data_IF_338044942451
#
_entry.id   IF_338044942451
#
_cell.length_a   1.000
_cell.length_b   1.000
_cell.length_c   1.000
_cell.angle_alpha   90.00
_cell.angle_beta   90.00
_cell.angle_gamma   90.00
#
_symmetry.space_group_name_H-M   'P 1'
#
loop_
_entity.id
_entity.type
_entity.pdbx_description
1 polymer ?
#
# COMPACT_ATOMS: atom_id res chain seq x y z
N UNK A 1 -20.58 2.70 -0.51
CA UNK A 1 -20.13 3.43 0.76
C UNK A 1 -20.45 2.45 2.01
N UNK A 2 -19.51 3.19 2.85
CA UNK A 2 -19.31 1.93 4.23
C UNK A 2 -20.62 2.73 5.21
N UNK A 3 -21.51 2.16 5.74
CA UNK A 3 -22.45 2.71 6.45
C UNK A 3 -21.66 3.30 8.04
N UNK A 4 -22.22 4.31 8.45
CA UNK A 4 -21.91 5.17 9.92
C UNK A 4 -22.45 3.82 10.76
N UNK A 5 -21.53 4.18 12.02
CA UNK A 5 -21.77 2.98 13.21
C UNK A 5 -21.61 1.60 13.04
N UNK A 6 -20.51 1.38 12.09
CA UNK A 6 -20.20 -0.17 12.09
C UNK A 6 -18.69 -0.36 12.65
N UNK A 7 -17.86 -1.41 12.72
CA UNK A 7 -17.05 -2.19 13.16
C UNK A 7 -16.32 -1.17 14.67
N UNK A 8 -16.98 -1.06 15.56
CA UNK A 8 -16.62 -0.26 16.92
C UNK A 8 -15.62 -1.14 17.68
N UNK A 9 -14.70 0.00 17.68
CA UNK A 9 -13.50 -0.97 18.53
C UNK A 9 -13.91 -1.24 20.29
N UNK A 10 -12.88 -1.62 20.80
CA UNK A 10 -13.10 -2.42 22.25
C UNK A 10 -14.03 -1.11 23.58
N UNK A 11 -13.37 0.17 23.07
CA UNK A 11 -14.16 1.26 24.07
C UNK A 11 -16.17 1.73 23.25
N UNK A 12 -16.21 0.78 22.19
CA UNK A 12 -17.52 1.26 21.46
C UNK A 12 -17.34 2.19 20.67
N UNK A 13 -16.60 3.04 20.71
CA UNK A 13 -16.18 3.87 19.27
C UNK A 13 -16.53 3.47 17.75
N UNK A 14 -17.45 3.83 17.56
CA UNK A 14 -17.54 3.20 15.68
C UNK A 14 -16.38 3.90 14.26
N UNK A 15 -16.36 3.07 13.68
CA UNK A 15 -15.17 3.78 12.35
C UNK A 15 -16.25 4.65 11.90
N UNK A 16 -15.42 5.97 12.34
CA UNK A 16 -15.66 6.61 10.98
C UNK A 16 -15.11 6.62 9.66
N UNK A 17 -16.38 6.43 8.78
CA UNK A 17 -16.01 5.89 7.09
C UNK A 17 -15.90 7.11 6.22
N UNK A 18 -15.98 8.42 6.67
CA UNK A 18 -15.18 9.17 5.84
C UNK A 18 -14.74 9.06 4.80
N UNK A 19 -13.13 8.54 5.26
CA UNK A 19 -12.03 8.50 4.38
C UNK A 19 -12.13 7.47 3.38
N UNK A 20 -12.42 6.27 4.01
CA UNK A 20 -12.86 5.19 3.08
C UNK A 20 -14.18 5.29 2.25
N UNK A 21 -15.16 5.99 1.88
CA UNK A 21 -15.79 6.61 1.53
C UNK A 21 -15.37 7.83 -0.13
N UNK A 22 -14.38 8.11 0.24
CA UNK A 22 -13.81 8.81 -1.04
C UNK A 22 -13.11 7.83 -1.79
N UNK A 23 -12.85 6.97 -1.56
CA UNK A 23 -12.57 6.07 -2.63
C UNK A 23 -13.52 5.45 -3.80
N UNK A 24 -13.41 5.19 -4.44
CA UNK A 24 -14.44 5.07 -6.07
C UNK A 24 -14.10 3.27 -6.13
N UNK A 25 -13.74 2.38 -5.39
CA UNK A 25 -13.50 1.11 -5.54
C UNK A 25 -13.17 0.33 -4.29
N UNK A 26 -12.74 -0.74 -4.38
CA UNK A 26 -11.94 -1.58 -3.68
C UNK A 26 -10.63 -1.84 -3.61
N UNK A 27 -9.63 -2.37 -2.92
CA UNK A 27 -8.20 -2.05 -2.59
C UNK A 27 -8.15 -3.52 -4.10
N UNK A 28 -6.86 -3.17 -5.10
CA UNK A 28 -6.85 -4.03 -6.51
C UNK A 28 -6.47 -5.75 -6.15
N UNK A 29 -5.62 -5.34 -4.41
CA UNK A 29 -5.04 -6.22 -4.05
C UNK A 29 -4.91 -7.22 -2.54
N UNK A 30 -6.50 -6.29 -2.02
CA UNK A 30 -7.06 -6.83 -0.80
C UNK A 30 -7.52 -8.29 -0.96
N UNK A 31 -7.48 -9.56 -0.06
CA UNK A 31 -8.58 -10.73 -0.09
C UNK A 31 -10.19 -10.20 -0.30
N UNK A 32 -10.52 -11.24 -0.57
CA UNK A 32 -12.48 -10.77 -0.34
C UNK A 32 -12.98 -11.65 0.75
N UNK A 33 -13.71 -11.38 1.72
CA UNK A 33 -14.29 -11.74 2.71
C UNK A 33 -15.41 -12.57 2.66
N UNK A 34 -15.78 -13.35 3.00
CA UNK A 34 -17.04 -13.78 3.85
C UNK A 34 -17.19 -14.53 4.10
N UNK A 35 -18.27 -14.72 5.27
CA UNK A 35 -18.99 -15.32 6.30
C UNK A 35 -19.63 -16.03 5.93
N UNK A 36 -19.17 -17.59 6.07
CA UNK A 36 -20.19 -18.89 5.46
C UNK A 36 -20.36 -19.56 6.76
N UNK A 37 -21.70 -19.29 7.63
CA UNK A 37 -21.72 -20.22 9.05
C UNK A 37 -22.22 -21.61 8.50
N UNK A 38 -21.25 -22.73 9.10
CA UNK A 38 -21.25 -24.05 9.21
C UNK A 38 -20.68 -24.66 7.88
N UNK A 39 -19.50 -23.94 6.95
CA UNK A 39 -18.52 -24.29 6.32
C UNK A 39 -18.32 -25.44 6.62
N UNK A 40 -17.64 -26.30 5.88
CA UNK A 40 -16.31 -27.08 6.55
C UNK A 40 -15.51 -27.54 5.02
N UNK A 41 -14.74 -26.69 5.39
CA UNK A 41 -13.61 -26.54 4.20
C UNK A 41 -13.11 -27.77 3.61
N UNK A 42 -12.95 -28.88 4.42
CA UNK A 42 -12.37 -30.20 3.74
C UNK A 42 -13.30 -30.98 3.31
N UNK A 43 -14.35 -30.29 3.35
CA UNK A 43 -15.57 -31.33 2.16
C UNK A 43 -15.91 -30.33 1.17
N UNK A 44 -15.87 -29.20 1.36
CA UNK A 44 -15.62 -28.23 0.12
C UNK A 44 -14.66 -28.19 -0.85
N UNK A 45 -15.04 -28.26 -2.16
CA UNK A 45 -13.75 -28.00 -3.12
C UNK A 45 -13.35 -26.50 -3.39
N UNK A 46 -12.64 -25.70 -1.74
CA UNK A 46 -12.24 -25.14 -1.91
C UNK A 46 -10.48 -24.75 -2.69
N UNK A 47 -10.50 -24.00 -4.07
CA UNK A 47 -9.03 -24.27 -4.78
C UNK A 47 -8.06 -23.83 -3.31
N UNK A 48 -6.83 -24.66 -3.24
CA UNK A 48 -5.52 -24.40 -2.40
C UNK A 48 -4.49 -23.51 -3.12
N UNK A 49 -3.72 -23.17 -2.30
CA UNK A 49 -2.37 -22.36 -2.43
C UNK A 49 -1.37 -23.13 -3.58
N UNK A 50 -1.56 -24.55 -2.99
CA UNK A 50 -1.00 -25.58 -4.60
C UNK A 50 -1.72 -25.72 -5.60
N UNK A 51 -3.00 -25.62 -5.91
CA UNK A 51 -3.47 -25.90 -6.75
C UNK A 51 -4.54 -24.74 -6.94
N UNK A 52 -3.63 -23.64 -7.50
CA UNK A 52 -4.52 -22.10 -7.86
C UNK A 52 -4.99 -22.29 -9.55
N UNK A 53 -4.56 -23.50 -10.11
CA UNK A 53 -5.31 -23.66 -11.50
C UNK A 53 -6.80 -24.36 -11.18
N UNK A 54 -7.03 -25.10 -10.18
CA UNK A 54 -8.37 -25.06 -9.80
C UNK A 54 -9.67 -24.16 -9.78
N UNK A 55 -9.02 -23.03 -9.48
CA UNK A 55 -9.98 -21.92 -9.20
C UNK A 55 -10.97 -21.50 -10.31
N UNK A 56 -9.99 -21.70 -11.93
CA UNK A 56 -10.69 -21.68 -12.81
C UNK A 56 -11.90 -22.69 -13.43
N UNK A 57 -11.45 -23.20 -12.96
CA UNK A 57 -12.46 -24.83 -13.27
C UNK A 57 -14.17 -24.62 -13.33
N UNK A 58 -14.53 -25.79 -13.74
CA UNK A 58 -16.43 -26.07 -12.96
C UNK A 58 -16.08 -26.62 -11.71
N UNK A 59 -15.33 -27.09 -11.40
CA UNK A 59 -15.07 -27.64 -10.18
C UNK A 59 -14.41 -26.95 -8.76
N UNK A 60 -14.41 -25.86 -8.84
CA UNK A 60 -14.31 -24.71 -7.88
C UNK A 60 -15.53 -24.38 -6.96
N UNK A 61 -15.62 -24.58 -5.86
CA UNK A 61 -16.74 -24.03 -5.02
C UNK A 61 -16.58 -22.30 -4.66
N UNK A 62 -15.66 -21.66 -5.60
CA UNK A 62 -15.49 -20.08 -5.79
C UNK A 62 -14.78 -19.76 -6.54
N UNK A 63 -15.60 -18.55 -6.90
CA UNK A 63 -15.41 -17.86 -8.23
C UNK A 63 -15.16 -16.27 -8.37
N UNK A 64 -14.32 -16.46 -9.04
CA UNK A 64 -14.10 -14.79 -9.25
C UNK A 64 -13.81 -14.32 -10.59
N UNK A 65 -14.76 -13.50 -10.96
CA UNK A 65 -15.09 -12.73 -12.31
C UNK A 65 -14.41 -11.32 -12.89
N UNK A 66 -14.00 -10.95 -13.67
CA UNK A 66 -13.90 -9.85 -14.35
C UNK A 66 -15.21 -9.46 -15.38
N UNK A 67 -15.99 -8.93 -15.05
CA UNK A 67 -17.32 -8.92 -15.15
C UNK A 67 -17.19 -7.61 -16.71
N UNK A 68 -16.31 -6.84 -16.75
CA UNK A 68 -15.83 -5.96 -18.11
C UNK A 68 -14.66 -7.21 -19.12
N UNK A 69 -14.87 -8.18 -18.75
CA UNK A 69 -13.90 -9.02 -20.30
C UNK A 69 -14.59 -10.71 -20.24
N UNK A 70 -15.04 -10.80 -18.78
CA UNK A 70 -15.75 -12.47 -18.89
C UNK A 70 -14.28 -13.62 -18.36
N UNK A 71 -12.89 -12.95 -17.93
CA UNK A 71 -12.26 -13.49 -17.83
C UNK A 71 -12.23 -14.55 -16.21
N UNK A 72 -12.07 -15.21 -15.69
CA UNK A 72 -11.80 -16.09 -14.94
C UNK A 72 -10.48 -15.62 -14.12
N UNK A 73 -10.75 -15.36 -12.94
CA UNK A 73 -9.75 -14.58 -11.88
C UNK A 73 -9.05 -15.98 -11.24
N UNK A 74 -7.96 -16.54 -11.37
CA UNK A 74 -7.26 -17.42 -10.26
C UNK A 74 -6.87 -16.77 -8.81
N UNK A 75 -7.27 -17.48 -8.31
CA UNK A 75 -7.54 -17.22 -7.03
C UNK A 75 -7.08 -18.55 -5.97
N UNK A 76 -6.72 -18.85 -4.68
CA UNK A 76 -7.08 -19.69 -3.92
C UNK A 76 -8.16 -19.45 -2.23
N UNK A 77 -8.45 -19.79 -2.02
CA UNK A 77 -9.60 -20.00 -0.79
C UNK A 77 -9.04 -20.41 0.39
N UNK A 78 -9.28 -20.31 1.40
CA UNK A 78 -8.62 -20.67 2.48
C UNK A 78 -9.88 -19.96 4.01
N UNK A 79 -10.06 -20.55 5.32
CA UNK A 79 -10.46 -20.29 6.38
C UNK A 79 -9.64 -19.62 7.26
N UNK A 80 -10.19 -18.59 7.75
CA UNK A 80 -9.02 -17.95 8.63
C UNK A 80 -8.74 -18.96 10.37
N UNK A 81 -7.91 -19.42 10.55
CA UNK A 81 -6.84 -20.66 11.53
C UNK A 81 -7.02 -19.56 12.41
N UNK A 82 -7.06 -18.17 12.87
CA UNK A 82 -6.62 -17.46 14.01
C UNK A 82 -8.09 -17.51 14.83
N UNK A 83 -9.18 -17.87 14.16
CA UNK A 83 -10.88 -18.35 15.00
C UNK A 83 -10.96 -19.37 15.37
N UNK A 84 -10.75 -19.78 16.94
CA UNK A 84 -10.85 -20.80 17.83
C UNK A 84 -12.06 -21.36 17.75
N UNK A 85 -13.62 -20.89 17.48
CA UNK A 85 -14.43 -21.45 16.63
C UNK A 85 -15.21 -21.40 15.77
N UNK A 86 -15.57 -22.34 14.86
CA UNK A 86 -15.91 -22.22 13.51
C UNK A 86 -17.02 -20.92 13.13
N UNK A 87 -17.82 -20.59 14.03
CA UNK A 87 -18.65 -19.49 13.72
C UNK A 87 -18.45 -18.03 13.39
N UNK A 88 -16.70 -17.85 13.86
CA UNK A 88 -16.31 -16.53 14.11
C UNK A 88 -14.79 -16.67 12.49
N UNK A 89 -14.92 -18.09 12.14
CA UNK A 89 -14.08 -17.85 10.91
C UNK A 89 -14.88 -17.66 9.76
N UNK A 90 -13.66 -16.49 9.09
CA UNK A 90 -14.02 -15.83 7.29
C UNK A 90 -13.65 -16.77 6.34
N UNK A 91 -13.88 -17.12 5.80
CA UNK A 91 -13.54 -17.65 4.18
C UNK A 91 -12.89 -16.48 3.16
N UNK A 92 -11.90 -16.50 2.97
CA UNK A 92 -10.68 -15.50 2.57
C UNK A 92 -10.63 -16.31 0.76
N UNK A 93 -10.94 -15.20 -0.25
CA UNK A 93 -10.55 -15.75 -1.51
C UNK A 93 -9.20 -14.42 -1.77
N UNK A 94 -8.51 -15.17 -2.19
CA UNK A 94 -6.80 -14.37 -2.21
C UNK A 94 -7.00 -14.78 -3.85
N UNK A 95 -6.75 -13.34 -4.52
CA UNK A 95 -6.61 -13.48 -6.18
C UNK A 95 -5.28 -13.64 -6.15
N UNK A 96 -5.14 -14.53 -7.64
CA UNK A 96 -3.02 -14.57 -7.16
C UNK A 96 -2.65 -13.76 -8.19
N UNK A 97 -3.43 -12.73 -8.62
CA UNK A 97 -2.91 -11.15 -9.10
C UNK A 97 -3.33 -10.18 -9.10
N UNK A 98 -2.71 -8.82 -8.64
CA UNK A 98 -3.40 -7.39 -8.64
C UNK A 98 -4.55 -7.88 -9.58
N UNK A 99 -5.88 -7.23 -9.23
CA UNK A 99 -7.08 -6.75 -9.77
C UNK A 99 -6.93 -5.55 -10.81
N UNK A 100 -7.06 -5.81 -12.04
CA UNK A 100 -7.20 -4.48 -13.04
C UNK A 100 -8.12 -3.30 -12.35
N UNK A 101 -7.47 -2.13 -12.36
CA UNK A 101 -7.99 -1.15 -11.59
C UNK A 101 -9.33 -0.28 -13.10
N UNK A 102 -10.39 0.05 -11.75
CA UNK A 102 -11.36 0.38 -12.52
C UNK A 102 -12.17 -0.40 -12.80
N UNK A 103 -11.99 -2.07 -13.09
CA UNK A 103 -12.94 -2.86 -12.94
C UNK A 103 -13.64 -3.64 -11.87
N UNK A 104 -15.02 -4.22 -12.83
CA UNK A 104 -15.78 -4.25 -12.16
C UNK A 104 -15.70 -6.25 -11.64
N UNK A 105 -16.24 -6.36 -10.76
CA UNK A 105 -15.46 -8.24 -10.25
C UNK A 105 -16.99 -8.58 -10.11
N UNK A 106 -17.38 -9.91 -10.46
CA UNK A 106 -18.36 -11.11 -9.79
C UNK A 106 -17.80 -11.85 -9.09
N UNK A 107 -18.18 -12.20 -7.69
CA UNK A 107 -17.62 -13.22 -6.58
C UNK A 107 -19.03 -14.55 -6.61
N UNK A 108 -18.54 -15.61 -6.80
CA UNK A 108 -19.59 -16.49 -6.71
C UNK A 108 -19.04 -17.95 -5.87
N UNK A 109 -20.30 -18.30 -4.28
CA UNK A 109 -19.71 -19.17 -4.09
C UNK A 109 -21.40 -20.28 -4.30
N UNK A 110 -20.73 -21.21 -4.69
CA UNK A 110 -21.22 -22.47 -4.83
C UNK A 110 -20.73 -24.51 -4.67
N UNK A 111 -22.17 -25.24 -4.14
CA UNK A 111 -21.64 -26.30 -3.90
C UNK A 111 -20.81 -26.60 -2.21
N UNK A 112 -20.90 -25.27 -1.63
CA UNK A 112 -20.87 -25.21 -0.64
C UNK A 112 -20.94 -26.81 0.42
N UNK A 113 -20.57 -27.43 1.60
CA UNK A 113 -20.40 -28.33 2.18
C UNK A 113 -20.71 -27.76 3.98
N UNK A 114 -21.81 -28.48 4.39
CA UNK A 114 -21.20 -28.86 5.93
C UNK A 114 -21.05 -30.14 6.49
N UNK A 115 -20.39 -30.02 8.15
CA UNK A 115 -19.51 -31.00 8.23
C UNK A 115 -20.08 -32.69 8.14
N UNK A 116 -20.98 -32.65 7.87
CA UNK A 116 -21.80 -33.85 7.19
C UNK A 116 -21.89 -34.26 5.70
N UNK A 117 -21.37 -33.34 5.15
CA UNK A 117 -21.01 -32.89 3.84
C UNK A 117 -22.74 -32.76 2.86
N UNK A 118 -23.76 -32.37 3.98
CA UNK A 118 -24.57 -31.51 3.38
C UNK A 118 -24.52 -30.35 2.32
N UNK A 119 -24.90 -30.63 1.36
CA UNK A 119 -25.05 -28.96 0.80
C UNK A 119 -25.86 -27.63 1.56
N UNK A 120 -24.88 -26.86 1.68
CA UNK A 120 -25.41 -25.51 2.20
C UNK A 120 -26.52 -24.97 2.45
N UNK A 121 -27.51 -24.35 2.83
CA UNK A 121 -28.42 -23.81 2.05
C UNK A 121 -28.08 -22.18 1.79
N UNK A 122 -28.61 -21.67 0.84
CA UNK A 122 -28.04 -20.50 0.51
C UNK A 122 -28.80 -19.30 1.79
N UNK A 123 -28.67 -18.20 2.03
CA UNK A 123 -29.48 -17.24 2.70
C UNK A 123 -31.04 -16.75 1.87
N UNK A 124 -31.45 -16.46 3.04
CA UNK A 124 -33.12 -16.16 2.52
C UNK A 124 -33.42 -14.73 1.73
N UNK A 125 -32.74 -14.13 1.71
CA UNK A 125 -32.95 -12.50 1.07
C UNK A 125 -32.06 -13.32 -0.65
N UNK A 126 -30.53 -13.67 -0.05
CA UNK A 126 -30.39 -14.06 -1.66
C UNK A 126 -30.92 -14.86 -2.66
N UNK A 127 -31.73 -16.07 -2.13
CA UNK A 127 -32.45 -16.70 -2.66
C UNK A 127 -33.45 -15.96 -3.06
N UNK A 128 -34.39 -15.31 -2.84
CA UNK A 128 -35.62 -14.51 -3.45
C UNK A 128 -34.86 -13.71 -4.45
N UNK A 129 -33.58 -13.65 -4.31
CA UNK A 129 -33.03 -12.81 -5.75
C UNK A 129 -32.47 -13.83 -6.60
N UNK A 130 -32.28 -14.70 -6.20
CA UNK A 130 -31.31 -15.85 -7.27
C UNK A 130 -32.37 -15.99 -7.62
N UNK A 131 -33.65 -16.92 -7.47
CA UNK A 131 -34.89 -17.37 -7.64
C UNK A 131 -36.29 -16.72 -8.25
N UNK A 132 -35.71 -15.36 -8.43
CA UNK A 132 -36.39 -14.18 -9.14
C UNK A 132 -38.06 -14.32 -8.23
N UNK A 133 -38.24 -14.90 -6.90
CA UNK A 133 -38.76 -14.67 -5.88
C UNK A 133 -39.41 -13.33 -5.51
N UNK A 134 -40.56 -12.51 -5.83
CA UNK A 134 -40.72 -11.33 -5.10
C UNK A 134 -40.67 -11.54 -3.27
N UNK A 135 -40.39 -10.54 -2.98
CA UNK A 135 -40.60 -10.33 -1.41
C UNK A 135 -41.22 -8.95 -1.13
N UNK A 136 -41.66 -8.55 0.14
CA UNK A 136 -42.41 -7.58 0.52
C UNK A 136 -41.24 -6.92 1.50
N UNK A 137 -39.59 -6.88 1.36
CA UNK A 137 -38.65 -6.44 2.13
C UNK A 137 -38.27 -5.58 0.91
N UNK A 138 -38.55 -4.09 1.26
CA UNK A 138 -37.84 -3.07 0.05
C UNK A 138 -36.48 -3.06 -0.33
N UNK A 139 -35.60 -2.95 0.66
CA UNK A 139 -34.41 -3.23 0.49
C UNK A 139 -33.60 -4.09 -0.28
N UNK A 140 -34.13 -5.43 -0.17
CA UNK A 140 -34.38 -6.71 -1.16
C UNK A 140 -34.66 -6.40 -2.81
N UNK A 141 -36.37 -5.76 -2.39
CA UNK A 141 -36.41 -5.88 -4.14
C UNK A 141 -36.00 -4.77 -4.78
N UNK A 142 -35.35 -3.13 -4.41
CA UNK A 142 -34.59 -2.30 -4.49
C UNK A 142 -33.06 -2.55 -5.17
N UNK A 143 -32.77 -3.99 -5.36
CA UNK A 143 -31.53 -4.61 -5.53
C UNK A 143 -31.86 -5.31 -6.56
N UNK A 144 -32.83 -5.80 -6.84
CA UNK A 144 -33.28 -7.11 -7.69
C UNK A 144 -32.73 -6.52 -9.25
N UNK A 145 -32.95 -5.11 -9.60
CA UNK A 145 -32.77 -5.18 -11.38
C UNK A 145 -31.04 -5.23 -11.49
N UNK A 146 -30.23 -4.73 -10.37
CA UNK A 146 -28.89 -4.69 -10.32
C UNK A 146 -27.88 -6.19 -10.19
N UNK A 147 -28.87 -7.25 -9.15
CA UNK A 147 -28.64 -8.99 -9.25
C UNK A 147 -29.15 -9.87 -10.51
N UNK A 148 -30.06 -9.46 -11.21
CA UNK A 148 -30.34 -9.64 -12.67
C UNK A 148 -29.59 -9.44 -13.43
N UNK A 149 -28.73 -8.34 -13.62
CA UNK A 149 -27.49 -7.78 -14.32
C UNK A 149 -26.51 -8.49 -14.02
N UNK A 150 -25.98 -8.04 -12.49
CA UNK A 150 -24.92 -9.05 -12.26
C UNK A 150 -25.10 -10.82 -12.58
N UNK A 151 -26.09 -11.47 -12.81
CA UNK A 151 -26.76 -12.97 -13.38
C UNK A 151 -26.33 -13.19 -14.80
N UNK A 152 -26.61 -11.97 -15.15
CA UNK A 152 -26.55 -12.26 -16.94
C UNK A 152 -24.62 -12.27 -16.83
N UNK A 153 -23.91 -11.30 -16.00
CA UNK A 153 -23.02 -11.24 -16.58
C UNK A 153 -22.13 -12.20 -15.97
N UNK A 154 -22.35 -12.93 -14.98
CA UNK A 154 -21.78 -13.99 -14.66
C UNK A 154 -22.10 -15.24 -15.64
N UNK A 155 -23.38 -15.50 -16.09
CA UNK A 155 -23.91 -16.55 -16.95
C UNK A 155 -23.00 -16.65 -17.87
N UNK A 156 -22.34 -15.00 -18.65
CA UNK A 156 -22.00 -15.05 -19.73
C UNK A 156 -20.31 -15.35 -19.65
N UNK A 157 -19.83 -15.82 -18.33
CA UNK A 157 -18.56 -16.42 -17.71
C UNK A 157 -19.33 -17.70 -17.44
N UNK A 158 -19.98 -18.12 -17.72
CA UNK A 158 -20.01 -19.90 -17.14
C UNK A 158 -20.59 -20.14 -15.86
N UNK A 159 -20.85 -18.91 -14.88
CA UNK A 159 -21.18 -19.07 -13.70
C UNK A 159 -23.34 -19.02 -13.94
N UNK A 160 -23.95 -20.31 -13.47
CA UNK A 160 -25.44 -20.44 -13.33
C UNK A 160 -25.65 -19.90 -12.26
N UNK A 161 -26.62 -19.26 -12.16
CA UNK A 161 -27.28 -18.24 -10.84
C UNK A 161 -27.76 -19.50 -10.12
N UNK A 162 -28.72 -20.25 -10.21
CA UNK A 162 -29.33 -21.54 -9.62
C UNK A 162 -27.93 -22.50 -9.12
N UNK A 163 -26.86 -22.47 -9.33
CA UNK A 163 -25.92 -23.44 -8.59
C UNK A 163 -25.34 -23.01 -7.39
N UNK A 164 -25.85 -21.31 -7.22
CA UNK A 164 -24.34 -20.34 -5.98
C UNK A 164 -25.67 -20.57 -4.72
N UNK A 165 -24.73 -20.87 -4.10
CA UNK A 165 -24.96 -20.24 -2.79
C UNK A 165 -25.05 -18.85 -2.20
N UNK A 166 -24.02 -18.26 -2.83
CA UNK A 166 -23.81 -17.11 -2.64
C UNK A 166 -23.28 -16.02 -3.63
N UNK A 167 -23.90 -14.62 -4.46
CA UNK A 167 -23.34 -13.76 -5.03
C UNK A 167 -22.76 -12.29 -4.96
N UNK A 168 -22.00 -12.03 -5.10
CA UNK A 168 -22.15 -10.41 -5.19
C UNK A 168 -21.27 -9.51 -6.42
N UNK A 169 -20.71 -8.61 -6.65
CA UNK A 169 -20.09 -8.17 -7.23
C UNK A 169 -19.40 -6.54 -6.12
N UNK A 170 -18.26 -5.96 -6.84
CA UNK A 170 -17.59 -4.92 -6.19
C UNK A 170 -16.53 -4.45 -7.70
N UNK A 171 -16.63 -3.30 -7.63
CA UNK A 171 -15.58 -2.20 -8.11
C UNK A 171 -14.20 -1.80 -8.01
N UNK A 172 -12.98 -2.68 -8.82
CA UNK A 172 -11.61 -2.14 -8.30
C UNK A 172 -11.81 -0.28 -8.05
N UNK A 173 -11.02 0.12 -7.06
CA UNK A 173 -10.45 1.42 -7.04
C UNK A 173 -9.91 1.66 -8.06
N UNK A 174 -10.10 3.35 -9.23
CA UNK A 174 -9.16 3.54 -10.14
C UNK A 174 -7.77 4.34 -10.23
N UNK A 175 -7.11 4.19 -11.24
CA UNK A 175 -6.16 4.91 -10.79
C UNK A 175 -5.79 6.44 -10.25
N UNK A 176 -7.00 6.86 -10.50
CA UNK A 176 -6.91 8.23 -9.81
C UNK A 176 -7.38 8.13 -8.58
N UNK A 177 -8.25 7.27 -7.91
CA UNK A 177 -8.23 7.16 -6.60
C UNK A 177 -7.13 6.62 -5.72
N UNK A 178 -6.21 5.90 -6.10
CA UNK A 178 -5.18 5.33 -5.62
C UNK A 178 -3.99 6.02 -5.84
N UNK A 179 -3.46 6.31 -7.06
CA UNK A 179 -2.61 7.32 -7.24
C UNK A 179 -2.82 8.75 -7.48
N UNK A 180 -3.84 9.41 -7.91
CA UNK A 180 -4.01 10.98 -7.86
C UNK A 180 -3.61 11.92 -7.28
N UNK A 181 -3.50 11.77 -5.86
CA UNK A 181 -3.14 12.61 -4.64
C UNK A 181 -1.62 12.55 -4.90
N UNK A 182 -1.21 11.48 -4.98
CA UNK A 182 0.58 12.10 -5.16
C UNK A 182 1.13 12.64 -6.55
N UNK A 183 0.35 11.74 -7.52
CA UNK A 183 0.57 12.75 -8.45
C UNK A 183 0.57 14.11 -8.76
N UNK A 184 -0.67 14.88 -8.02
CA UNK A 184 -0.67 15.87 -8.39
C UNK A 184 -0.03 16.72 -7.42
N UNK A 185 0.55 16.30 -6.48
CA UNK A 185 1.64 16.30 -5.19
C UNK A 185 3.28 16.65 -5.79
N UNK A 186 3.48 15.00 -6.75
CA UNK A 186 4.69 15.09 -7.61
C UNK A 186 4.36 16.43 -8.47
N UNK A 187 3.94 16.25 -9.65
CA UNK A 187 4.03 17.43 -10.71
C UNK A 187 4.14 18.92 -9.97
N UNK A 188 3.13 19.26 -9.03
CA UNK A 188 3.24 20.43 -8.51
C UNK A 188 4.60 20.97 -7.38
N UNK A 189 5.33 19.67 -7.14
CA UNK A 189 6.37 20.11 -5.76
C UNK A 189 7.45 19.86 -6.73
N UNK A 190 7.88 18.88 -7.77
CA UNK A 190 8.56 19.13 -8.96
C UNK A 190 9.03 20.62 -9.60
N UNK A 191 7.86 21.06 -10.48
CA UNK A 191 7.70 22.28 -10.62
C UNK A 191 8.17 23.33 -10.00
N UNK A 192 8.46 23.34 -8.16
CA UNK A 192 8.27 24.52 -7.31
C UNK A 192 9.73 24.46 -7.27
N UNK A 193 10.60 23.01 -7.38
CA UNK A 193 11.90 22.49 -6.69
C UNK A 193 12.16 22.90 -8.00
N UNK A 194 11.92 23.04 -9.69
CA UNK A 194 12.63 23.28 -10.63
C UNK A 194 12.91 24.72 -10.73
N UNK A 195 12.31 25.54 -10.07
CA UNK A 195 12.38 26.71 -10.02
C UNK A 195 12.34 27.82 -8.48
N UNK A 196 12.71 27.03 -8.04
CA UNK A 196 13.46 27.97 -6.81
C UNK A 196 15.44 27.38 -6.35
N UNK A 197 16.07 27.99 -5.89
CA UNK A 197 17.02 27.45 -5.38
C UNK A 197 16.58 26.67 -4.04
N UNK A 198 17.30 25.40 -4.23
CA UNK A 198 17.57 24.13 -3.14
C UNK A 198 17.76 24.76 -2.36
N UNK A 199 17.34 24.49 -0.55
CA UNK A 199 17.22 25.04 0.88
C UNK A 199 17.96 23.46 1.26
N UNK A 200 19.34 23.57 1.23
CA UNK A 200 20.28 22.07 1.80
C UNK A 200 20.94 22.78 3.00
N UNK A 201 21.24 22.37 4.19
CA UNK A 201 21.92 22.84 4.70
C UNK A 201 22.57 21.35 5.65
N UNK A 202 23.89 21.05 5.54
CA UNK A 202 24.66 20.08 6.48
C UNK A 202 24.73 20.46 7.75
N UNK A 203 24.07 19.75 8.48
CA UNK A 203 24.21 19.76 10.17
C UNK A 203 25.73 18.96 10.88
N UNK A 204 25.71 17.61 10.22
CA UNK A 204 26.61 17.07 10.37
C UNK A 204 28.01 16.39 9.81
N UNK A 205 29.23 15.80 9.62
CA UNK A 205 29.78 15.55 8.77
C UNK A 205 31.04 14.54 9.92
N UNK A 206 30.71 13.23 9.46
CA UNK A 206 31.26 12.17 10.03
C UNK A 206 32.21 11.31 9.45
N UNK A 207 33.49 11.24 9.74
CA UNK A 207 34.61 11.28 9.28
C UNK A 207 35.38 9.31 10.15
N UNK A 208 34.75 9.05 10.93
CA UNK A 208 35.43 8.16 12.27
C UNK A 208 34.38 7.07 11.64
N UNK A 209 34.97 6.26 12.47
CA UNK A 209 34.21 4.89 12.97
C UNK A 209 33.15 4.84 11.54
N UNK A 210 33.91 4.24 10.23
CA UNK A 210 33.80 4.89 8.82
C UNK A 210 34.39 2.57 8.18
N UNK A 211 33.43 2.66 7.26
CA UNK A 211 34.09 1.24 6.86
C UNK A 211 35.34 1.57 5.48
N UNK A 212 36.08 0.78 5.20
CA UNK A 212 36.96 0.79 4.33
C UNK A 212 36.70 1.60 2.71
N UNK A 213 37.01 2.42 2.46
CA UNK A 213 36.61 2.73 1.18
C UNK A 213 35.53 4.07 0.96
N UNK A 214 34.77 4.07 2.37
CA UNK A 214 33.97 5.81 2.81
C UNK A 214 35.03 6.72 3.53
N UNK A 215 34.51 7.87 2.62
CA UNK A 215 35.44 8.76 3.05
C UNK A 215 34.52 9.19 4.58
N UNK A 216 33.28 9.96 4.35
CA UNK A 216 32.16 10.32 4.94
C UNK A 216 31.02 9.73 4.92
N UNK A 217 30.02 9.91 5.72
CA UNK A 217 28.87 10.36 5.96
C UNK A 217 28.34 11.76 6.79
N UNK A 218 27.55 12.34 5.63
CA UNK A 218 26.73 13.91 5.61
C UNK A 218 25.46 13.44 6.14
N UNK A 219 25.47 14.27 7.27
CA UNK A 219 23.87 14.37 7.64
C UNK A 219 23.40 16.08 8.15
N UNK A 220 22.07 16.22 7.23
CA UNK A 220 21.44 17.74 7.25
C UNK A 220 19.96 17.41 6.74
N UNK A 221 19.64 18.45 6.66
CA UNK A 221 18.48 19.12 6.17
C UNK A 221 18.02 19.54 4.89
N UNK A 222 16.71 19.22 4.35
CA UNK A 222 16.15 19.92 2.79
C UNK A 222 15.22 20.31 2.87
N UNK A 223 14.50 21.13 2.17
CA UNK A 223 13.40 21.46 2.00
C UNK A 223 12.39 20.66 0.40
N UNK A 224 11.16 20.56 0.81
CA UNK A 224 10.52 20.42 0.00
C UNK A 224 9.18 20.82 0.85
N UNK A 225 8.27 21.27 -0.61
CA UNK A 225 6.62 21.74 -0.13
C UNK A 225 5.90 20.65 0.49
N UNK A 226 5.07 20.97 1.47
CA UNK A 226 4.50 20.49 2.39
C UNK A 226 2.88 20.21 1.80
N UNK A 227 2.17 18.92 1.54
CA UNK A 227 0.87 18.86 1.30
C UNK A 227 0.34 18.46 2.17
N UNK A 228 0.48 18.49 3.66
CA UNK A 228 -0.08 18.14 5.27
C UNK A 228 -0.90 19.73 5.82
N UNK A 229 -1.45 19.42 6.71
CA UNK A 229 -2.36 20.53 7.50
C UNK A 229 -1.02 20.45 8.13
N UNK A 230 -1.35 21.73 9.27
CA UNK A 230 -0.06 22.36 10.30
C UNK A 230 1.49 22.00 10.14
N UNK A 231 1.69 21.54 10.58
CA UNK A 231 3.56 21.35 10.11
C UNK A 231 3.94 19.94 9.46
N UNK A 232 2.86 19.29 9.60
CA UNK A 232 3.42 18.22 8.95
C UNK A 232 3.73 16.94 10.21
N UNK A 233 2.76 17.19 10.92
CA UNK A 233 3.17 16.32 12.14
C UNK A 233 2.57 14.88 12.35
N UNK A 234 3.34 14.28 13.12
CA UNK A 234 1.79 12.84 13.44
C UNK A 234 0.59 13.04 13.65
N UNK A 235 -0.19 12.51 12.88
CA UNK A 235 -1.53 12.74 12.54
C UNK A 235 -1.99 13.99 11.90
N UNK A 236 -1.50 14.94 11.30
CA UNK A 236 -1.68 15.82 10.37
C UNK A 236 -2.02 15.00 9.01
N UNK A 237 -3.46 15.53 8.83
CA UNK A 237 -4.08 15.43 7.42
C UNK A 237 -3.88 15.69 5.93
N UNK A 238 -4.27 15.29 4.82
CA UNK A 238 -3.85 16.01 3.95
C UNK A 238 -4.53 17.49 3.37
N UNK A 239 -4.00 18.31 3.31
CA UNK A 239 -4.22 19.77 3.14
C UNK A 239 -4.77 20.01 1.75
N UNK A 240 -5.73 19.94 1.54
CA UNK A 240 -7.16 20.16 -0.17
C UNK A 240 -7.30 21.41 -0.18
N UNK A 241 -7.43 22.08 -1.47
CA UNK A 241 -8.26 23.03 -2.10
C UNK A 241 -9.63 23.30 -1.12
N UNK A 242 -10.67 24.13 -2.12
CA UNK A 242 -11.92 24.44 -1.30
C UNK A 242 -12.46 23.17 -1.62
N UNK A 243 -12.22 22.58 -2.92
CA UNK A 243 -13.22 21.57 -3.64
C UNK A 243 -13.30 20.20 -2.24
N UNK A 244 -11.94 19.90 -1.57
CA UNK A 244 -11.45 19.21 -0.71
C UNK A 244 -11.58 17.77 -1.22
N UNK A 245 -10.57 18.25 -2.57
CA UNK A 245 -10.68 16.94 -4.19
C UNK A 245 -8.69 16.73 -3.76
N UNK A 246 -8.54 18.08 -4.64
CA UNK A 246 -6.96 18.04 -4.34
C UNK A 246 -6.33 18.76 -3.53
N UNK A 247 -5.04 18.01 -3.43
CA UNK A 247 -4.16 18.77 -2.42
C UNK A 247 -3.30 19.75 -3.19
N UNK A 248 -3.13 20.61 -2.50
CA UNK A 248 -2.26 22.20 -1.99
C UNK A 248 -1.63 22.10 -1.42
N UNK A 249 -0.02 22.90 -1.60
CA UNK A 249 0.83 23.07 -1.22
C UNK A 249 0.02 24.20 0.23
N UNK A 250 0.64 23.42 1.36
CA UNK A 250 0.69 24.46 2.80
C UNK A 250 1.83 24.70 3.64
N UNK A 251 2.44 25.65 2.75
CA UNK A 251 4.18 26.05 2.94
C UNK A 251 5.04 24.89 2.55
N UNK A 252 6.17 24.73 3.38
CA UNK A 252 7.43 23.87 3.54
C UNK A 252 7.95 22.76 4.65
N UNK A 253 8.36 21.58 4.33
CA UNK A 253 8.32 20.78 5.37
C UNK A 253 10.04 20.45 5.19
N UNK A 254 10.54 20.90 6.18
CA UNK A 254 12.02 20.51 6.47
C UNK A 254 12.42 19.00 6.73
N UNK A 255 12.61 18.46 5.61
CA UNK A 255 12.95 17.07 5.68
C UNK A 255 14.14 16.57 5.97
N UNK A 256 14.75 15.76 6.58
CA UNK A 256 16.23 14.84 6.92
C UNK A 256 16.72 14.63 5.77
N UNK A 257 18.23 14.27 5.57
CA UNK A 257 19.35 13.35 5.02
C UNK A 257 20.17 12.64 5.44
N UNK A 258 20.30 11.41 5.48
CA UNK A 258 22.18 11.02 5.58
C UNK A 258 22.49 10.26 4.50
N UNK A 259 23.26 11.13 3.87
CA UNK A 259 24.43 10.36 2.87
C UNK A 259 25.79 9.43 3.34
N UNK A 260 26.19 8.56 2.50
CA UNK A 260 27.33 8.20 2.71
C UNK A 260 28.19 8.08 1.28
N UNK A 261 29.50 8.37 1.55
CA UNK A 261 29.54 9.03 0.72
C UNK A 261 31.10 8.61 0.78
N UNK A 262 31.59 7.36 -0.78
CA UNK A 262 32.64 6.72 -0.92
C UNK A 262 33.93 7.70 -1.40
N UNK A 263 34.87 7.13 -0.97
CA UNK A 263 36.16 7.42 -1.17
C UNK A 263 36.66 7.75 -2.65
N UNK A 264 36.62 6.91 -3.51
CA UNK A 264 36.53 6.95 -4.89
C UNK A 264 35.80 7.79 -5.58
N UNK A 265 34.76 8.35 -4.90
CA UNK A 265 34.02 9.67 -5.72
C UNK A 265 34.27 11.13 -5.06
N UNK A 266 35.08 11.11 -4.01
CA UNK A 266 36.15 12.49 -3.79
C UNK A 266 37.44 12.57 -4.43
N UNK A 267 38.38 11.13 -4.56
CA UNK A 267 38.97 11.64 -5.50
C UNK A 267 38.88 11.39 -7.05
N UNK A 268 37.81 10.83 -7.43
CA UNK A 268 37.43 11.26 -9.31
C UNK A 268 36.45 11.48 -9.49
N UNK A 269 35.28 11.82 -8.73
CA UNK A 269 33.88 12.05 -9.12
C UNK A 269 33.25 10.99 -9.78
N UNK A 270 32.14 11.34 -10.63
CA UNK A 270 31.17 10.23 -10.92
C UNK A 270 30.55 9.35 -9.82
N UNK A 271 29.92 9.51 -8.70
CA UNK A 271 29.52 8.86 -7.71
C UNK A 271 28.01 8.77 -8.31
N UNK A 272 27.26 7.30 -8.67
CA UNK A 272 26.17 7.32 -9.11
C UNK A 272 25.13 7.55 -7.62
N UNK A 273 24.24 8.63 -7.99
CA UNK A 273 23.07 8.91 -6.76
C UNK A 273 22.21 7.49 -6.71
N UNK A 274 22.09 7.11 -5.48
CA UNK A 274 21.12 5.95 -4.98
C UNK A 274 20.73 6.98 -3.81
N UNK A 275 19.16 6.54 -3.84
CA UNK A 275 17.82 6.85 -2.87
C UNK A 275 17.94 5.66 -2.39
N UNK A 276 17.87 5.92 -1.04
CA UNK A 276 18.04 4.59 -0.15
C UNK A 276 16.37 4.60 0.71
N UNK A 277 15.77 3.40 0.52
CA UNK A 277 14.61 3.52 1.59
C UNK A 277 15.02 2.54 2.49
N UNK A 278 14.65 2.79 3.73
CA UNK A 278 14.86 2.69 5.22
C UNK A 278 14.16 1.43 5.51
N UNK A 279 14.38 0.60 6.70
CA UNK A 279 13.32 -0.52 6.88
C UNK A 279 12.26 -0.14 7.65
N UNK A 280 11.19 -1.17 8.53
CA UNK A 280 10.20 -0.71 9.08
C UNK A 280 10.11 0.10 10.44
N UNK A 281 9.86 1.29 10.26
CA UNK A 281 9.63 2.25 10.97
C UNK A 281 11.23 2.90 11.34
N UNK A 282 12.09 2.74 10.44
CA UNK A 282 13.48 2.88 10.70
C UNK A 282 13.26 4.50 10.33
N UNK A 283 14.54 5.27 10.00
CA UNK A 283 15.17 6.66 10.02
C UNK A 283 16.08 6.51 8.53
N UNK A 284 16.56 7.76 8.20
CA UNK A 284 17.32 7.98 6.56
C UNK A 284 18.98 7.82 7.52
N UNK A 285 19.04 7.16 8.88
CA UNK A 285 20.74 6.90 9.13
C UNK A 285 20.64 5.41 8.49
N UNK A 286 19.76 4.59 8.07
CA UNK A 286 20.59 3.35 7.57
C UNK A 286 21.21 3.13 6.51
N UNK A 287 21.31 4.45 5.48
CA UNK A 287 21.81 5.16 4.29
C UNK A 287 23.50 4.69 4.77
N UNK A 288 23.46 4.81 6.36
CA UNK A 288 25.20 5.16 6.89
C UNK A 288 25.08 3.66 7.53
N UNK A 289 24.65 2.79 7.36
CA UNK A 289 24.75 1.43 8.42
C UNK A 289 25.89 0.59 7.46
N UNK A 290 26.66 -0.33 8.15
CA UNK A 290 27.39 -1.18 7.80
C UNK A 290 27.45 -2.10 6.45
N UNK A 291 26.32 -2.75 6.05
CA UNK A 291 25.99 -3.18 4.54
C UNK A 291 26.34 -2.12 3.34
N UNK A 292 25.01 -0.48 3.97
CA UNK A 292 25.16 0.34 2.87
C UNK A 292 26.67 1.24 2.34
N UNK A 293 26.75 0.95 3.64
CA UNK A 293 28.57 1.29 3.46
C UNK A 293 29.20 0.69 2.60
N UNK A 294 29.60 -0.38 2.53
CA UNK A 294 30.57 -1.67 2.19
C UNK A 294 29.64 -1.93 0.03
N UNK A 295 28.63 -1.56 0.17
CA UNK A 295 27.86 -1.09 -1.25
C UNK A 295 28.07 -0.40 -1.89
N UNK A 296 28.12 0.93 -0.82
CA UNK A 296 28.83 2.42 -1.53
C UNK A 296 30.05 2.67 -1.91
N UNK A 297 30.92 1.86 -0.93
CA UNK A 297 32.28 1.79 -1.56
C UNK A 297 32.69 0.65 -2.88
N UNK A 298 31.99 -0.18 -2.73
CA UNK A 298 32.28 -1.43 -3.82
C UNK A 298 31.47 -0.89 -5.39
N UNK A 299 30.40 -0.04 -4.88
CA UNK A 299 29.82 0.49 -6.35
C UNK A 299 30.06 1.85 -6.51
N UNK A 300 31.28 2.28 -6.40
CA UNK A 300 31.26 4.08 -6.26
C UNK A 300 30.08 4.14 -6.52
N UNK A 301 29.09 4.77 -5.39
CA UNK A 301 27.49 5.03 -5.52
C UNK A 301 27.09 5.85 -3.94
N UNK A 302 26.98 6.88 -4.41
CA UNK A 302 26.28 7.75 -3.26
C UNK A 302 24.97 7.58 -2.77
N UNK A 303 25.31 6.97 -1.74
CA UNK A 303 23.55 6.72 -1.49
C UNK A 303 23.48 7.38 0.25
N UNK A 304 21.91 8.03 -0.56
CA UNK A 304 21.38 9.17 0.03
C UNK A 304 19.84 8.90 0.65
N UNK A 305 19.73 8.88 1.73
CA UNK A 305 18.41 8.52 2.74
C UNK A 305 17.73 9.47 2.94
N UNK A 306 16.15 9.93 3.29
CA UNK A 306 15.41 10.75 4.16
C UNK A 306 14.35 9.90 4.47
N UNK A 307 13.53 10.30 5.99
CA UNK A 307 12.59 9.89 6.42
C UNK A 307 11.58 9.45 6.01
N UNK A 308 11.14 8.55 5.68
CA UNK A 308 9.75 8.03 4.96
C UNK A 308 8.62 7.91 5.82
N UNK A 309 8.37 10.05 6.38
CA UNK A 309 7.34 9.82 7.34
C UNK A 309 5.87 9.42 6.82
N UNK A 310 5.34 9.05 7.87
CA UNK A 310 4.10 8.08 8.02
C UNK A 310 4.21 6.76 8.33
N UNK A 311 5.70 5.98 8.03
CA UNK A 311 5.95 5.54 8.54
C UNK A 311 7.98 4.95 9.00
N UNK A 312 8.12 6.19 9.68
CA UNK A 312 9.15 6.39 10.02
C UNK A 312 9.23 6.09 12.07
N UNK A 313 10.79 6.32 12.11
CA UNK A 313 10.89 6.55 13.63
C UNK A 313 9.76 7.32 14.45
N UNK A 314 9.80 8.43 13.94
CA UNK A 314 8.91 9.07 14.27
C UNK A 314 7.56 9.06 14.41
N UNK A 315 7.12 7.76 13.84
CA UNK A 315 6.00 7.76 13.90
C UNK A 315 5.03 6.73 14.75
N UNK A 316 5.98 6.05 14.95
CA UNK A 316 5.72 4.69 15.76
C UNK A 316 4.11 4.88 17.14
N UNK A 317 4.68 6.42 18.22
CA UNK A 317 3.67 6.35 18.74
C UNK A 317 2.15 7.03 18.02
N UNK A 318 2.22 7.04 16.57
CA UNK A 318 0.85 7.68 16.22
C UNK A 318 0.28 6.16 15.68
N UNK A 319 1.15 5.55 14.89
CA UNK A 319 0.59 4.15 14.34
C UNK A 319 0.00 3.29 15.31
N UNK A 320 0.77 3.18 16.64
CA UNK A 320 -0.07 2.57 17.82
C UNK A 320 -1.37 2.86 18.10
N UNK A 321 -1.39 4.34 18.06
CA UNK A 321 -2.97 5.04 18.35
C UNK A 321 -3.85 4.82 17.29
N UNK A 322 -3.40 4.79 16.13
CA UNK A 322 -4.33 4.51 15.02
C UNK A 322 -4.38 2.62 14.61
N UNK A 323 -3.87 2.17 15.34
CA UNK A 323 -4.28 0.49 15.38
C UNK A 323 -5.31 0.47 16.88
N UNK A 324 -5.53 1.31 17.58
CA UNK A 324 -6.56 1.42 18.58
C UNK A 324 -7.14 1.84 18.34
N UNK A 325 -7.63 2.32 17.22
CA UNK A 325 -8.46 3.10 16.16
C UNK A 325 -8.35 3.52 14.99
N UNK A 326 -9.14 2.93 14.23
CA UNK A 326 -8.28 2.71 12.67
C UNK A 326 -9.15 3.99 11.98
N UNK A 327 -9.88 4.90 12.93
CA UNK A 327 -10.64 5.88 12.12
C UNK A 327 -9.39 7.52 12.55
N UNK A 328 -8.30 6.66 12.70
CA UNK A 328 -7.13 7.70 12.94
C UNK A 328 -6.28 7.22 11.68
N UNK A 329 -6.17 5.88 10.99
CA UNK A 329 -5.50 5.54 10.17
C UNK A 329 -5.17 6.60 8.95
N UNK A 330 -6.27 7.02 8.02
CA UNK A 330 -5.90 7.98 7.30
C UNK A 330 -5.02 9.01 7.45
N UNK A 331 -4.47 9.72 8.55
CA UNK A 331 -3.87 10.73 8.81
C UNK A 331 -2.40 9.73 8.37
N UNK A 332 -2.44 9.06 8.98
CA UNK A 332 -0.91 7.71 8.62
C UNK A 332 -0.41 7.66 7.36
N UNK A 333 -1.71 7.36 6.89
CA UNK A 333 -1.39 7.13 4.82
C UNK A 333 -1.23 8.68 4.29
N UNK A 334 -1.90 9.92 4.59
CA UNK A 334 -1.80 11.44 4.10
C UNK A 334 -0.06 11.78 4.45
N UNK A 335 0.09 11.13 5.52
CA UNK A 335 1.72 11.26 5.75
C UNK A 335 2.92 10.62 5.15
N UNK A 336 2.33 9.12 5.40
CA UNK A 336 3.21 8.20 3.77
C UNK A 336 3.28 8.89 2.70
N UNK A 337 2.39 9.65 1.88
CA UNK A 337 2.47 10.00 0.79
C UNK A 337 3.90 11.52 0.70
N UNK A 338 3.27 12.16 1.77
CA UNK A 338 4.45 12.98 1.89
C UNK A 338 5.41 12.74 1.99
N UNK A 339 5.93 11.68 2.95
CA UNK A 339 7.15 10.92 3.08
C UNK A 339 8.08 10.35 1.06
N UNK A 340 7.10 9.45 0.64
CA UNK A 340 7.08 9.28 -0.97
C UNK A 340 7.20 10.96 -1.36
N UNK A 341 6.73 11.70 -1.62
CA UNK A 341 7.34 13.00 -2.24
C UNK A 341 8.67 13.88 -1.74
N UNK A 342 9.23 13.55 -0.17
CA UNK A 342 10.25 13.67 0.30
C UNK A 342 11.55 13.17 -0.56
N UNK A 343 11.45 11.40 -0.58
CA UNK A 343 11.79 10.65 -1.15
C UNK A 343 12.65 11.15 -2.65
N UNK A 344 11.47 11.40 -3.13
CA UNK A 344 11.19 11.71 -4.50
C UNK A 344 12.15 13.02 -4.79
N UNK A 345 11.87 14.04 -4.37
CA UNK A 345 12.16 15.32 -3.85
C UNK A 345 13.97 15.38 -3.91
N UNK A 346 14.27 14.12 -2.83
CA UNK A 346 15.88 13.93 -2.94
C UNK A 346 16.42 13.42 -3.75
N UNK A 347 16.07 12.67 -4.89
CA UNK A 347 16.63 11.98 -5.65
C UNK A 347 16.59 13.16 -6.98
N UNK A 348 15.54 14.04 -7.33
CA UNK A 348 15.43 15.46 -7.81
C UNK A 348 16.50 16.27 -7.24
N UNK A 349 16.87 16.81 -6.29
CA UNK A 349 17.70 17.34 -5.60
C UNK A 349 19.52 16.89 -5.63
N UNK A 350 19.52 15.18 -5.91
CA UNK A 350 20.48 14.75 -6.46
C UNK A 350 21.48 14.76 -7.69
N UNK A 351 19.85 14.99 -8.68
CA UNK A 351 20.76 15.35 -10.14
C UNK A 351 20.47 16.46 -10.31
N UNK A 352 20.33 17.48 -9.64
CA UNK A 352 19.89 19.11 -10.26
C UNK A 352 21.42 19.56 -9.90
N UNK A 353 21.61 20.76 -11.26
CA UNK A 353 22.35 21.25 -11.10
C UNK A 353 23.44 22.54 -9.73
N UNK A 354 21.87 22.63 -9.01
CA UNK A 354 22.28 23.81 -8.02
C UNK A 354 21.57 23.08 -6.65
N UNK A 355 22.05 21.49 -6.87
CA UNK A 355 20.95 20.62 -5.60
C UNK A 355 22.89 20.05 -5.03
N UNK A 356 22.25 18.87 -4.65
CA UNK A 356 23.80 18.42 -3.63
C UNK A 356 25.26 18.79 -3.97
N UNK A 357 25.26 18.55 -5.37
CA UNK A 357 26.21 18.89 -6.09
C UNK A 357 26.90 20.05 -6.15
N UNK A 358 26.19 20.99 -5.60
CA UNK A 358 27.02 22.70 -5.48
C UNK A 358 27.25 22.62 -4.06
N UNK A 359 26.40 21.86 -3.03
CA UNK A 359 27.32 21.89 -1.61
C UNK A 359 28.60 21.18 -1.73
N UNK A 360 29.93 21.98 -0.95
CA UNK A 360 30.83 21.74 -0.30
C UNK A 360 31.06 20.72 0.04
N UNK A 361 30.64 19.95 0.86
CA UNK A 361 30.44 18.04 1.30
C UNK A 361 30.41 17.25 0.07
N UNK A 362 29.70 17.53 -1.11
CA UNK A 362 29.45 16.78 -2.64
C UNK A 362 30.20 17.10 -3.93
N UNK A 363 31.43 17.69 -2.72
CA UNK A 363 32.43 18.42 -4.20
C UNK A 363 33.82 17.68 -3.70
N UNK A 364 34.99 17.39 -4.84
CA UNK A 364 36.36 16.85 -5.02
C UNK A 364 36.84 18.27 -4.28
N UNK A 365 38.02 18.02 -3.97
CA UNK A 365 38.85 19.17 -3.71
C UNK A 365 39.01 19.73 -4.91
N UNK A 366 38.69 19.52 -6.22
CA UNK A 366 39.06 20.86 -7.21
C UNK A 366 37.93 21.54 -7.04
N UNK A 367 36.69 21.54 -6.16
CA UNK A 367 35.49 22.01 -6.46
C UNK A 367 34.47 21.64 -7.71
N UNK A 368 35.02 20.33 -7.93
CA UNK A 368 33.71 19.64 -8.92
C UNK A 368 32.78 18.89 -8.54
N UNK A 369 31.47 18.93 -8.71
CA UNK A 369 30.53 17.99 -8.20
C UNK A 369 31.06 16.49 -8.05
N UNK A 370 31.00 15.74 -7.10
CA UNK A 370 31.39 14.04 -7.10
C UNK A 370 29.92 13.38 -7.65
N UNK A 371 29.25 13.75 -8.17
CA UNK A 371 28.00 13.48 -8.30
C UNK A 371 27.51 12.95 -10.04
N UNK A 372 27.45 11.87 -10.26
CA UNK A 372 26.99 11.78 -11.75
C UNK A 372 25.29 12.28 -11.77
N UNK A 373 24.94 13.38 -12.38
CA UNK A 373 23.83 13.69 -12.46
C UNK A 373 22.71 12.89 -13.74
N UNK A 374 23.29 12.16 -14.42
CA UNK A 374 22.69 11.37 -15.20
C UNK A 374 21.17 11.07 -15.21
N UNK A 375 21.06 10.38 -14.19
CA UNK A 375 20.15 9.60 -13.35
C UNK A 375 20.25 9.57 -12.29
N UNK A 376 19.46 9.05 -11.56
CA UNK A 376 19.39 8.29 -9.95
C UNK A 376 18.92 7.23 -10.18
N UNK A 377 19.06 6.85 -8.73
CA UNK A 377 19.03 5.20 -9.09
C UNK A 377 17.66 5.07 -7.30
N UNK A 378 17.36 4.13 -7.31
CA UNK A 378 16.56 3.62 -5.94
C UNK A 378 16.78 2.26 -5.62
N UNK A 379 16.83 2.10 -4.20
CA UNK A 379 17.79 1.09 -3.42
C UNK A 379 16.59 1.19 -2.14
N UNK A 380 15.82 -0.37 -2.12
CA UNK A 380 15.44 -0.08 -0.55
C UNK A 380 14.91 -2.01 -0.07
N UNK A 381 15.38 -1.67 1.18
CA UNK A 381 14.55 -3.12 1.75
C UNK A 381 14.05 -2.98 2.50
N UNK A 382 13.20 -4.55 2.77
CA UNK A 382 11.95 -4.39 3.68
C UNK A 382 10.56 -3.74 3.60
N UNK A 383 10.67 -2.61 4.35
CA UNK A 383 9.53 -1.19 3.62
C UNK A 383 9.84 -0.37 2.38
N UNK A 384 11.80 -0.57 3.04
CA UNK A 384 11.89 0.50 2.16
C UNK A 384 11.17 -0.09 0.60
N UNK A 385 11.54 -1.08 0.46
CA UNK A 385 10.93 -2.29 -0.57
C UNK A 385 9.44 -1.99 -0.86
N UNK A 386 8.82 -1.92 -0.43
CA UNK A 386 7.07 -2.29 0.00
C UNK A 386 6.78 -0.71 -0.35
N UNK A 387 7.08 0.63 0.31
CA UNK A 387 7.06 1.62 -0.19
C UNK A 387 7.85 1.82 -1.42
N UNK A 388 8.78 1.75 -1.67
CA UNK A 388 9.94 1.86 -2.77
C UNK A 388 9.23 1.42 -4.36
N UNK A 389 8.56 0.48 -4.64
CA UNK A 389 8.02 -0.03 -5.99
C UNK A 389 6.75 0.95 -6.12
N UNK A 390 6.35 1.39 -5.11
CA UNK A 390 5.49 3.15 -5.14
C UNK A 390 5.94 3.93 -5.44
N UNK A 391 7.01 4.37 -4.53
CA UNK A 391 7.68 5.82 -4.97
C UNK A 391 8.28 5.37 -6.71
N UNK A 392 8.59 3.98 -6.93
CA UNK A 392 9.57 4.04 -8.47
C UNK A 392 8.63 4.40 -9.53
N UNK A 393 7.34 3.71 -8.82
CA UNK A 393 6.57 4.04 -10.22
C UNK A 393 5.77 5.42 -10.24
N UNK A 394 5.93 6.04 -9.81
CA UNK A 394 5.82 7.60 -9.70
C UNK A 394 7.31 8.55 -10.13
N UNK A 395 8.28 7.94 -10.15
CA UNK A 395 9.62 8.44 -10.08
C UNK A 395 9.58 9.08 -11.69
N UNK A 396 10.48 10.34 -11.70
CA UNK A 396 10.77 10.93 -12.90
C UNK A 396 12.23 11.03 -13.03
N UNK A 397 12.87 10.62 -12.22
CA UNK A 397 14.66 10.82 -12.18
C UNK A 397 15.09 9.80 -11.68
N UNK A 398 14.40 8.59 -11.79
CA UNK A 398 14.92 6.85 -12.18
C UNK A 398 13.83 6.22 -12.90
N UNK A 399 14.71 4.58 -13.12
CA UNK A 399 14.00 4.08 -14.06
C UNK A 399 14.68 2.65 -13.70
N UNK A 400 15.17 2.75 -13.05
CA UNK A 400 15.86 1.53 -12.39
C UNK A 400 15.59 1.41 -10.60
N UNK A 401 15.14 0.62 -9.96
CA UNK A 401 15.31 -0.07 -8.65
C UNK A 401 15.44 -1.24 -8.11
N UNK A 402 15.98 -1.58 -6.89
CA UNK A 402 16.03 -2.72 -5.96
C UNK A 402 15.45 -2.49 -5.08
N UNK A 403 14.31 -3.36 -5.10
CA UNK A 403 13.71 -3.61 -4.11
C UNK A 403 13.92 -5.05 -3.72
N UNK A 404 14.95 -4.67 -2.05
CA UNK A 404 14.78 -6.16 -1.54
C UNK A 404 14.40 -6.20 -0.55
N UNK A 405 13.90 -7.83 -0.34
CA UNK A 405 12.83 -8.05 0.88
C UNK A 405 12.05 -7.87 1.17
N UNK A 406 11.09 -6.41 0.23
CA UNK A 406 9.71 -6.42 0.13
C UNK A 406 8.99 -7.50 -0.02
N UNK A 407 7.74 -7.13 -0.19
CA UNK A 407 6.39 -7.97 -0.55
C UNK A 407 5.60 -6.85 -0.52
N UNK A 408 3.97 -7.84 -0.63
CA UNK A 408 2.87 -6.74 -1.21
C UNK A 408 1.61 -7.72 -1.50
N UNK A 409 0.84 -7.77 -0.41
CA UNK A 409 0.12 -5.86 0.21
C UNK A 409 0.38 -6.34 1.93
N UNK A 410 0.93 -4.99 2.46
CA UNK A 410 0.75 -4.65 3.52
C UNK A 410 -0.25 -5.09 4.16
N UNK A 411 -1.69 -5.45 4.67
CA UNK A 411 -2.25 -5.96 5.21
C UNK A 411 -2.15 -7.51 5.65
N UNK A 412 -1.75 -8.49 4.54
CA UNK A 412 -1.41 -9.53 4.46
C UNK A 412 -0.36 -10.23 5.31
N UNK A 413 1.21 -9.17 5.08
CA UNK A 413 2.46 -9.27 5.44
C UNK A 413 2.15 -9.03 6.95
N UNK A 414 1.45 -8.23 7.49
CA UNK A 414 1.39 -8.27 8.94
C UNK A 414 0.69 -9.24 9.24
N UNK A 415 -0.27 -10.25 9.02
CA UNK A 415 -0.56 -11.02 9.63
C UNK A 415 1.07 -12.70 9.92
N UNK A 416 1.64 -12.18 8.94
CA UNK A 416 2.78 -12.85 8.74
C UNK A 416 4.51 -12.61 9.49
N UNK A 417 4.48 -11.73 9.70
CA UNK A 417 5.55 -11.14 10.12
C UNK A 417 6.04 -11.15 11.55
N UNK A 418 6.69 -11.39 11.91
CA UNK A 418 6.94 -11.06 13.29
C UNK A 418 7.50 -9.71 14.07
N UNK A 419 7.53 -9.04 13.02
CA UNK A 419 7.72 -7.20 13.40
C UNK A 419 6.22 -7.22 13.65
N UNK A 420 5.23 -7.50 13.58
CA UNK A 420 4.06 -7.00 13.81
C UNK A 420 3.86 -7.63 15.44
N UNK A 421 3.87 -8.44 15.87
CA UNK A 421 3.96 -8.93 16.91
C UNK A 421 3.54 -8.15 18.38
N UNK A 422 4.17 -7.29 18.26
CA UNK A 422 4.11 -6.15 19.46
C UNK A 422 2.56 -5.47 18.57
N UNK A 423 2.48 -5.02 17.53
CA UNK A 423 1.54 -4.02 17.42
C UNK A 423 0.28 -5.02 17.11
N UNK A 424 0.19 -5.66 17.19
CA UNK A 424 -0.40 -7.22 16.75
C UNK A 424 -1.13 -7.32 18.36
N UNK A 425 -0.97 -7.24 19.36
CA UNK A 425 -0.99 -6.77 20.87
C UNK A 425 -2.72 -5.80 20.61
N UNK A 426 -1.94 -4.33 20.71
CA UNK A 426 -2.40 -3.50 20.55
C UNK A 426 -4.15 -3.40 19.67
N UNK A 427 -4.12 -4.10 18.77
CA UNK A 427 -4.89 -4.29 17.33
C UNK A 427 -6.24 -5.18 17.98
N UNK A 428 -5.55 -6.67 18.46
CA UNK A 428 -6.71 -7.11 19.04
C UNK A 428 -7.23 -7.18 20.32
N UNK A 429 -6.67 -6.05 21.17
CA UNK A 429 -7.13 -5.29 22.19
C UNK A 429 -8.27 -4.22 21.57
N UNK A 430 -7.88 -3.42 21.03
CA UNK A 430 -8.71 -3.03 20.55
C UNK A 430 -9.97 -3.71 19.52
N UNK A 431 -9.62 -4.37 18.66
CA UNK A 431 -10.97 -5.52 18.15
C UNK A 431 -10.98 -6.63 18.27
N UNK A 432 -11.07 -7.31 19.46
CA UNK A 432 -10.99 -8.66 19.82
C UNK A 432 -11.82 -9.78 18.74
N UNK A 433 -12.56 -9.45 18.59
CA UNK A 433 -13.74 -10.06 17.57
C UNK A 433 -13.07 -10.93 16.33
N UNK A 434 -12.36 -11.90 15.44
CA UNK A 434 -11.66 -12.46 14.34
C UNK A 434 -11.99 -12.33 13.24
N UNK A 435 -13.71 -12.42 13.13
CA UNK A 435 -14.50 -11.48 12.08
C UNK A 435 -13.95 -9.96 11.65
N UNK A 436 -13.66 -9.18 12.94
CA UNK A 436 -13.76 -7.76 12.70
C UNK A 436 -12.06 -7.63 12.51
N UNK A 437 -11.41 -8.27 13.12
CA UNK A 437 -9.70 -8.17 12.60
C UNK A 437 -9.47 -8.37 11.24
N UNK A 438 -10.33 -9.28 10.45
CA UNK A 438 -10.31 -9.15 9.07
C UNK A 438 -10.53 -8.31 8.32
N UNK A 439 -11.73 -8.08 8.48
CA UNK A 439 -12.10 -6.98 7.93
C UNK A 439 -11.51 -5.20 8.37
N UNK A 440 -11.17 -5.50 9.31
CA UNK A 440 -10.29 -4.18 10.01
C UNK A 440 -8.29 -4.40 8.76
N UNK A 441 -8.51 -5.34 8.80
CA UNK A 441 -7.31 -5.87 7.88
C UNK A 441 -7.38 -5.06 6.40
N UNK A 442 -8.74 -5.44 6.02
CA UNK A 442 -9.14 -5.30 4.38
C UNK A 442 -9.36 -3.62 4.15
N UNK A 443 -10.07 -3.29 5.51
CA UNK A 443 -10.13 -1.97 5.11
C UNK A 443 -8.54 -0.76 5.80
N UNK A 444 -8.00 -1.36 5.70
CA UNK A 444 -5.76 -0.40 6.01
C UNK A 444 -5.41 -0.87 4.71
N UNK A 445 -5.86 -1.79 4.05
CA UNK A 445 -5.13 -2.21 2.75
C UNK A 445 -6.10 -0.88 1.61
N UNK A 446 -7.41 -0.45 1.46
CA UNK A 446 -8.24 0.45 1.01
C UNK A 446 -7.19 1.53 1.04
N UNK A 447 -6.70 2.04 1.94
CA UNK A 447 -5.82 3.40 2.15
C UNK A 447 -4.46 3.04 2.29
N UNK A 448 -3.72 1.86 2.31
CA UNK A 448 -2.46 1.38 2.12
C UNK A 448 -2.00 1.65 0.37
N UNK A 449 -2.77 1.44 -0.39
CA UNK A 449 -2.74 1.36 -1.40
C UNK A 449 -2.36 2.44 -2.01
N UNK A 450 -2.46 3.49 -1.13
CA UNK A 450 -2.13 4.89 -1.60
C UNK A 450 -0.39 5.13 -1.03
N UNK A 451 0.17 4.14 -0.39
CA UNK A 451 1.39 4.79 -0.13
C UNK A 451 2.36 3.28 -0.29
N UNK A 452 1.78 2.09 -0.62
CA UNK A 452 2.29 1.12 -0.78
C UNK A 452 2.59 0.75 -2.16
N UNK A 453 3.44 -0.15 -2.87
CA UNK A 453 3.08 -1.32 -4.29
C UNK A 453 2.09 -1.71 -4.70
N UNK A 454 1.62 -2.77 -3.75
CA UNK A 454 0.21 -3.13 -3.97
C UNK A 454 -0.71 -2.07 -5.00
N UNK A 455 -0.81 -0.82 -4.62
CA UNK A 455 -1.77 0.05 -5.20
C UNK A 455 -1.23 0.83 -6.36
N UNK A 456 0.09 0.22 -6.94
CA UNK A 456 1.35 0.78 -7.86
C UNK A 456 1.40 0.00 -8.98
N UNK A 457 1.67 -1.25 -8.42
CA UNK A 457 2.09 -2.59 -9.06
C UNK A 457 2.28 -2.43 -10.94
N UNK A 458 0.51 -2.13 -11.03
CA UNK A 458 0.56 -2.21 -12.59
C UNK A 458 1.27 -1.17 -13.59
N UNK A 459 1.44 0.22 -12.80
CA UNK A 459 2.64 0.80 -13.20
C UNK A 459 4.19 1.07 -13.14
N UNK A 460 4.26 0.05 -12.75
CA UNK A 460 6.04 -0.44 -12.71
C UNK A 460 6.90 -0.10 -13.93
N UNK A 461 6.31 -1.46 -14.50
CA UNK A 461 6.85 -1.50 -16.00
C UNK A 461 6.02 -1.29 -16.98
N UNK A 462 4.21 -1.48 -17.15
CA UNK A 462 3.58 -1.71 -18.43
C UNK A 462 2.80 -0.18 -18.81
N UNK A 463 2.64 0.13 -17.51
CA UNK A 463 1.40 1.67 -17.85
C UNK A 463 1.84 3.02 -16.76
N UNK A 464 3.66 2.76 -17.24
CA UNK A 464 4.21 4.23 -16.13
C UNK A 464 3.14 5.44 -16.35
N UNK A 465 4.04 5.93 -15.00
CA UNK A 465 3.26 7.40 -14.86
C UNK A 465 3.25 8.46 -15.70
#
# INVERSE_FOLDING_TARGET
>A
DLPGGVLPNAEGDPLDPTEWNRNDGFSPSTPILVHVPGLDAEQTALPGEGDIGMSTTSESATVIVDLDNGQLIPHWAEVDQRATEDADRTLILRPAQSLPEGHRFGVALRDLKGSGGQALTAPVAYRALRDNHPTDVERVEERRDHFEQMFQDLASAGVNRADTYLAWDFTVASARSLAGRLLTMRDDAMGRLNSSEPNITVEEVRTDDLRDGIEKVVEGTFEVPLYLEGDGSPGSRMNYDDSGERPVANGTYTANFTCTVPTEAVERGGARPVVYGHGLLGSSREAASSHVQVTAAELNALYCATDTIGMSNGDVGYAVQALNDISRFPAMVDRMQQGMLNTLALGRLLISEDGFGAVDEFQTDGGDSIIDTESAYYDGNSQGAIMGGAITAVAQDWTKAVLGVGGMNYSTLLNRSVDFDEYAVVLRDAYPNPLDQQLVFGLLQMLWDRGETAGYVQHLTDRTY
#
